data_IF_985894109944
#
_entry.id   IF_985894109944
#
_cell.length_a   1.000
_cell.length_b   1.000
_cell.length_c   1.000
_cell.angle_alpha   90.00
_cell.angle_beta   90.00
_cell.angle_gamma   90.00
#
_symmetry.space_group_name_H-M   'P 1'
#
loop_
_entity.id
_entity.type
_entity.pdbx_description
1 polymer ?
#
# COMPACT_ATOMS: atom_id res chain seq x y z
N UNK A 1 28.25 14.36 14.82
CA UNK A 1 27.92 13.04 13.94
C UNK A 1 26.75 14.09 13.38
N UNK A 2 26.81 13.99 11.69
CA UNK A 2 26.10 15.02 11.15
C UNK A 2 24.60 14.21 10.98
N UNK A 3 23.70 14.90 11.63
CA UNK A 3 21.90 14.51 11.21
C UNK A 3 21.90 14.54 10.10
N UNK A 4 21.68 13.12 9.81
CA UNK A 4 20.93 12.80 8.35
C UNK A 4 19.50 13.24 7.99
N UNK A 5 19.01 14.31 7.07
CA UNK A 5 17.87 14.36 6.95
C UNK A 5 17.02 13.43 6.64
N UNK A 6 16.19 13.28 7.11
CA UNK A 6 15.04 11.65 6.47
C UNK A 6 14.92 11.85 5.29
N UNK A 7 15.26 10.95 4.13
CA UNK A 7 14.64 10.45 2.92
C UNK A 7 13.02 10.62 2.86
N UNK A 8 12.12 11.62 1.96
CA UNK A 8 11.27 11.48 1.52
C UNK A 8 10.47 10.01 1.35
N UNK A 9 9.48 9.35 1.93
CA UNK A 9 8.83 8.37 1.96
C UNK A 9 7.09 8.55 1.55
N UNK A 10 7.02 7.30 0.61
CA UNK A 10 5.61 7.29 0.63
C UNK A 10 4.86 5.34 0.19
N UNK A 11 3.85 5.42 0.51
CA UNK A 11 3.25 4.13 0.60
C UNK A 11 2.88 3.61 -0.40
N UNK A 12 2.36 2.23 -0.92
CA UNK A 12 2.00 1.93 -1.84
C UNK A 12 1.03 0.49 -1.33
N UNK A 13 -0.37 0.85 -1.44
CA UNK A 13 -0.96 -0.18 -0.65
C UNK A 13 -1.50 -0.99 -2.16
N UNK A 14 -1.70 -2.31 -1.87
CA UNK A 14 -1.93 -3.55 -2.93
C UNK A 14 -3.43 -3.95 -2.02
N UNK A 15 -4.06 -3.68 -2.05
CA UNK A 15 -5.91 -4.28 -1.47
C UNK A 15 -6.32 -5.98 -2.15
N UNK A 16 -5.74 -6.13 -3.33
CA UNK A 16 -5.84 -7.45 -3.56
C UNK A 16 -4.97 -8.52 -3.49
N UNK A 17 -3.56 -8.05 -3.15
CA UNK A 17 -2.87 -9.12 -2.51
C UNK A 17 -3.06 -8.71 -1.37
N UNK A 18 -3.40 -7.95 -0.48
CA UNK A 18 -3.32 -8.06 0.91
C UNK A 18 -5.10 -9.31 0.91
N UNK A 19 -5.93 -9.45 0.32
CA UNK A 19 -6.56 -10.57 0.37
C UNK A 19 -6.45 -11.95 0.10
N UNK A 20 -5.80 -11.48 -1.33
CA UNK A 20 -5.37 -12.86 -2.10
C UNK A 20 -4.23 -13.67 -1.05
N UNK A 21 -3.67 -13.09 -0.02
CA UNK A 21 -2.69 -13.38 0.91
C UNK A 21 -3.15 -13.85 2.61
N UNK A 22 -4.58 -13.24 2.74
CA UNK A 22 -5.48 -12.85 3.63
C UNK A 22 -4.44 -12.42 4.71
N UNK A 23 -4.00 -11.06 4.04
CA UNK A 23 -3.27 -10.17 5.09
C UNK A 23 -3.41 -9.54 6.27
N UNK A 24 -3.27 -9.13 7.16
CA UNK A 24 -3.83 -7.80 7.95
C UNK A 24 -4.30 -6.45 7.40
N UNK A 25 -5.31 -5.80 7.53
CA UNK A 25 -5.67 -4.74 7.24
C UNK A 25 -4.25 -3.94 7.16
N UNK A 26 -3.45 -3.05 6.22
CA UNK A 26 -2.56 -2.14 6.69
C UNK A 26 -3.48 -0.67 7.51
N UNK A 27 -2.82 -0.36 8.22
CA UNK A 27 -3.03 0.96 8.96
C UNK A 27 -3.14 2.06 8.08
N UNK A 28 -4.03 2.29 7.00
CA UNK A 28 -3.77 3.27 6.15
C UNK A 28 -4.39 4.55 6.49
N UNK A 29 -4.94 5.05 7.27
CA UNK A 29 -5.80 6.10 8.07
C UNK A 29 -4.59 6.23 8.77
N UNK A 30 -3.65 5.93 9.16
CA UNK A 30 -2.91 6.31 10.45
C UNK A 30 -1.39 6.51 9.81
N UNK A 31 -1.75 6.43 8.43
CA UNK A 31 0.09 6.39 7.97
C UNK A 31 -0.71 7.68 6.92
N UNK A 32 -1.95 8.12 6.14
CA UNK A 32 -2.65 9.20 6.22
C UNK A 32 -2.84 10.53 6.67
N UNK A 33 -2.94 10.50 7.87
CA UNK A 33 -3.22 11.14 8.65
C UNK A 33 -1.75 12.41 9.27
N UNK A 34 -0.68 11.93 9.18
CA UNK A 34 0.62 12.75 9.20
C UNK A 34 0.87 13.13 8.13
N UNK A 35 0.13 12.87 6.42
CA UNK A 35 0.63 13.70 5.59
C UNK A 35 1.79 12.50 4.94
N UNK A 36 1.74 11.84 5.25
CA UNK A 36 2.53 10.49 4.30
C UNK A 36 1.26 10.45 2.96
N UNK A 37 2.34 10.51 1.65
CA UNK A 37 1.92 10.31 0.20
C UNK A 37 1.44 8.33 0.09
N UNK A 38 -0.15 8.02 -0.09
CA UNK A 38 -0.40 6.61 -0.14
C UNK A 38 -0.64 6.46 -1.98
N UNK A 39 -0.46 5.85 -2.34
CA UNK A 39 -0.63 4.97 -3.83
C UNK A 39 -1.12 4.18 -3.53
N UNK A 40 -2.61 3.83 -4.37
CA UNK A 40 -2.61 2.38 -4.64
C UNK A 40 -1.90 1.52 -5.98
N UNK A 41 -1.66 0.17 -5.66
CA UNK A 41 -1.02 -0.58 -6.74
C UNK A 41 -1.98 -1.88 -6.57
N UNK A 42 -1.66 -2.40 -8.08
CA UNK A 42 -2.61 -4.09 -8.33
C UNK A 42 -1.08 -5.26 -7.20
N UNK A 43 0.01 -4.80 -7.74
CA UNK A 43 0.93 -5.35 -7.17
C UNK A 43 1.60 -6.18 -8.11
N UNK A 44 3.02 -6.59 -8.16
CA UNK A 44 3.43 -7.65 -9.03
C UNK A 44 3.87 -8.88 -7.84
N UNK A 45 3.32 -10.26 -7.21
CA UNK A 45 3.83 -11.48 -6.31
C UNK A 45 3.76 -12.60 -7.15
N UNK A 46 4.45 -13.30 -6.18
CA UNK A 46 4.64 -14.67 -7.01
C UNK A 46 3.71 -15.78 -6.52
N UNK A 47 3.02 -15.18 -5.20
CA UNK A 47 2.30 -15.99 -3.95
C UNK A 47 1.14 -15.30 -4.11
N UNK A 48 0.51 -14.53 -5.58
CA UNK A 48 -0.56 -14.00 -5.17
C UNK A 48 -1.13 -13.37 -6.91
N UNK A 49 -2.17 -14.05 -7.44
CA UNK A 49 -2.02 -13.69 -8.63
C UNK A 49 -2.51 -12.42 -8.97
N UNK A 50 -2.06 -11.48 -10.31
CA UNK A 50 -2.15 -9.65 -10.47
C UNK A 50 -3.59 -9.98 -10.72
N UNK A 51 -4.18 -9.08 -10.09
CA UNK A 51 -5.68 -8.80 -10.12
C UNK A 51 -5.82 -6.97 -11.19
N UNK A 52 -6.70 -6.80 -11.71
CA UNK A 52 -7.23 -5.77 -12.17
C UNK A 52 -6.92 -4.59 -11.60
N UNK A 53 -6.45 -3.39 -12.07
CA UNK A 53 -6.70 -1.85 -11.46
C UNK A 53 -8.05 -1.79 -10.98
N UNK A 54 -8.71 -1.92 -11.60
CA UNK A 54 -10.21 -1.12 -11.52
C UNK A 54 -10.85 -2.34 -10.13
N UNK A 55 -10.33 -3.51 -9.71
CA UNK A 55 -10.72 -4.16 -8.64
C UNK A 55 -9.90 -3.80 -7.72
N UNK A 56 -9.14 -3.49 -7.58
CA UNK A 56 -7.75 -2.71 -7.00
C UNK A 56 -9.15 -1.65 -5.99
N UNK A 57 -9.05 -0.27 -7.10
CA UNK A 57 -9.80 0.43 -6.57
C UNK A 57 -11.08 0.08 -6.31
N UNK A 58 -11.96 -0.44 -6.50
CA UNK A 58 -13.32 -1.00 -5.50
C UNK A 58 -12.83 -1.44 -4.14
N UNK A 59 -11.70 -2.30 -3.55
CA UNK A 59 -11.19 -2.83 -2.43
C UNK A 59 -10.71 -2.00 -1.92
N UNK A 60 -10.48 -0.70 -2.30
CA UNK A 60 -9.81 0.63 -1.57
C UNK A 60 -10.40 1.40 -0.80
N UNK A 61 -11.80 0.95 0.14
CA UNK A 61 -12.78 1.89 0.57
C UNK A 61 -12.49 1.97 1.85
#
# INVERSE_FOLDING_TARGET
>A
MATRKPEPVFVVLLPTTKFTLKLPNPPARDMIAPGVPVALGSGYNMDAHCLSMALTMTMAQ
#
